data_IF_251319231250
#
_entry.id   IF_251319231250
#
_cell.length_a   1.000
_cell.length_b   1.000
_cell.length_c   1.000
_cell.angle_alpha   90.00
_cell.angle_beta   90.00
_cell.angle_gamma   90.00
#
_symmetry.space_group_name_H-M   'P 1'
#
loop_
_entity.id
_entity.type
_entity.pdbx_description
1 polymer ?
#
# COMPACT_ATOMS: atom_id res chain seq x y z
N UNK A 1 -18.68 7.30 0.52
CA UNK A 1 -17.72 8.18 1.38
C UNK A 1 -16.83 7.78 2.24
N UNK A 2 -15.14 7.88 2.00
CA UNK A 2 -14.22 7.34 2.15
C UNK A 2 -13.63 7.66 3.42
N UNK A 3 -13.48 6.92 4.69
CA UNK A 3 -13.45 6.93 5.28
C UNK A 3 -11.89 6.26 6.33
N UNK A 4 -11.40 6.89 7.39
CA UNK A 4 -10.85 5.62 8.15
C UNK A 4 -11.89 4.71 8.65
N UNK A 5 -11.44 3.40 9.03
CA UNK A 5 -12.15 2.71 9.52
C UNK A 5 -11.99 2.27 10.83
N UNK A 6 -10.54 2.21 11.71
CA UNK A 6 -10.69 1.79 12.88
C UNK A 6 -9.03 2.44 13.30
N UNK A 7 -8.69 2.05 14.80
CA UNK A 7 -7.59 3.34 15.28
C UNK A 7 -7.97 4.50 15.67
N UNK A 8 -6.87 5.08 16.12
CA UNK A 8 -6.63 6.87 16.57
C UNK A 8 -8.01 7.63 15.95
N UNK A 9 -7.72 7.67 14.54
CA UNK A 9 -8.39 8.21 13.58
C UNK A 9 -10.03 7.75 13.09
N UNK A 10 -10.37 6.57 14.26
CA UNK A 10 -12.05 5.89 13.17
C UNK A 10 -12.92 7.21 12.63
N UNK A 11 -13.27 7.01 11.85
CA UNK A 11 -14.28 7.71 11.75
C UNK A 11 -14.43 9.37 10.68
N UNK A 12 -12.60 9.39 10.75
CA UNK A 12 -12.27 10.74 10.24
C UNK A 12 -12.54 10.30 8.32
N UNK A 13 -13.20 11.50 7.68
CA UNK A 13 -13.30 11.62 6.20
C UNK A 13 -12.17 12.13 5.73
N UNK A 14 -12.19 11.16 4.54
CA UNK A 14 -10.75 11.62 3.69
C UNK A 14 -11.44 11.93 2.53
N UNK A 15 -10.81 12.87 1.62
CA UNK A 15 -10.69 13.19 0.05
C UNK A 15 -10.32 12.42 -0.71
N UNK A 16 -11.03 12.36 -1.58
CA UNK A 16 -10.92 12.10 -3.04
C UNK A 16 -10.64 12.43 -4.35
N UNK A 17 -10.12 12.18 -5.27
CA UNK A 17 -9.72 12.68 -6.45
C UNK A 17 -10.98 12.85 -7.35
N UNK A 18 -11.53 13.98 -7.67
CA UNK A 18 -12.85 14.24 -8.85
C UNK A 18 -12.47 12.75 -9.80
N UNK A 19 -13.64 11.77 -9.67
CA UNK A 19 -13.60 10.99 -10.65
C UNK A 19 -12.89 9.24 -10.15
N UNK A 20 -13.03 9.61 -9.16
CA UNK A 20 -12.36 8.46 -7.83
C UNK A 20 -13.89 8.07 -7.09
N UNK A 21 -14.94 7.65 -7.81
CA UNK A 21 -16.04 6.96 -6.91
C UNK A 21 -15.92 6.42 -6.05
N UNK A 22 -16.34 6.62 -4.76
CA UNK A 22 -16.20 5.75 -3.73
C UNK A 22 -16.78 4.65 -3.64
N UNK A 23 -16.17 3.53 -4.55
CA UNK A 23 -17.49 2.21 -4.54
C UNK A 23 -17.46 1.52 -3.08
N UNK A 24 -18.63 1.53 -2.93
CA UNK A 24 -18.84 -0.12 -1.72
C UNK A 24 -17.54 -1.03 -1.59
N UNK A 25 -17.25 -1.47 -2.53
CA UNK A 25 -16.34 -2.61 -2.80
C UNK A 25 -14.78 -2.07 -1.97
N UNK A 26 -14.36 -0.79 -2.29
CA UNK A 26 -12.95 -0.20 -1.74
C UNK A 26 -12.84 -0.16 -0.16
N UNK A 27 -14.05 -0.14 0.44
CA UNK A 27 -14.46 0.00 1.75
C UNK A 27 -14.38 -1.80 2.38
N UNK A 28 -14.81 -2.51 1.67
CA UNK A 28 -14.91 -3.85 1.73
C UNK A 28 -13.51 -4.32 1.67
N UNK A 29 -12.85 -3.83 0.94
CA UNK A 29 -11.42 -4.63 0.34
C UNK A 29 -10.25 -4.17 1.40
N UNK A 30 -10.82 -2.98 1.62
CA UNK A 30 -9.71 -1.91 2.97
C UNK A 30 -10.35 -2.33 4.66
N UNK A 31 -11.29 -3.02 4.54
CA UNK A 31 -11.65 -4.05 6.03
C UNK A 31 -10.64 -5.27 5.40
N UNK A 32 -11.26 -6.32 4.63
CA UNK A 32 -10.64 -7.21 4.62
C UNK A 32 -8.95 -7.41 4.75
N UNK A 33 -8.41 -6.69 3.76
CA UNK A 33 -6.93 -6.38 4.10
C UNK A 33 -6.52 -6.32 5.33
N UNK A 34 -6.87 -4.81 6.38
CA UNK A 34 -6.38 -4.68 7.21
C UNK A 34 -6.81 -5.75 8.37
N UNK A 35 -8.38 -6.81 8.62
CA UNK A 35 -7.94 -7.79 8.84
C UNK A 35 -7.58 -8.73 8.84
N UNK A 36 -7.20 -9.03 7.58
CA UNK A 36 -5.94 -9.76 7.18
C UNK A 36 -4.66 -10.07 7.95
N UNK A 37 -3.98 -8.46 8.43
CA UNK A 37 -2.75 -8.04 8.66
C UNK A 37 -2.90 -7.10 10.14
N UNK A 38 -3.83 -7.46 10.89
CA UNK A 38 -4.21 -6.69 12.39
C UNK A 38 -3.31 -6.50 12.79
N UNK A 39 -2.41 -7.47 13.21
CA UNK A 39 -1.34 -7.84 14.46
C UNK A 39 -0.03 -7.34 13.97
N UNK A 40 0.00 -7.19 12.13
CA UNK A 40 1.41 -7.03 11.56
C UNK A 40 1.65 -5.69 11.37
N UNK A 41 0.55 -4.32 11.63
CA UNK A 41 1.19 -3.27 11.26
C UNK A 41 1.87 -2.54 12.78
N UNK A 42 1.68 -2.23 14.29
CA UNK A 42 2.15 -1.95 14.54
C UNK A 42 3.72 -1.39 14.58
N UNK A 43 4.28 -0.07 14.42
CA UNK A 43 5.71 0.53 14.68
C UNK A 43 5.94 -0.11 13.39
N UNK A 44 5.07 -0.12 12.67
CA UNK A 44 5.77 -1.03 11.02
C UNK A 44 6.20 0.53 10.24
N UNK A 45 7.21 0.45 9.28
CA UNK A 45 7.23 1.15 8.10
C UNK A 45 6.83 1.36 6.86
N UNK A 46 5.84 1.71 6.88
CA UNK A 46 4.67 1.58 5.62
C UNK A 46 5.09 2.30 4.32
N UNK A 47 5.04 2.09 2.78
CA UNK A 47 5.30 2.41 1.64
C UNK A 47 3.83 2.13 1.33
N UNK A 48 3.30 3.53 0.44
CA UNK A 48 1.98 3.16 -0.15
C UNK A 48 2.32 3.76 -1.73
N UNK A 49 2.52 3.05 -2.15
CA UNK A 49 3.45 2.90 -3.86
C UNK A 49 2.44 3.86 -4.51
N UNK A 50 1.53 3.76 -4.72
CA UNK A 50 0.51 4.09 -5.68
C UNK A 50 -0.83 4.73 -4.70
N UNK A 51 -0.57 6.43 -4.13
CA UNK A 51 -0.78 6.18 -2.81
C UNK A 51 -2.58 6.86 -3.36
N UNK A 52 -2.82 7.84 -4.52
CA UNK A 52 -4.03 8.07 -4.76
C UNK A 52 -4.45 9.26 -3.67
N UNK A 53 -5.68 8.39 -3.00
CA UNK A 53 -5.90 9.25 -1.87
C UNK A 53 -5.54 9.42 -0.05
N UNK A 54 -4.54 8.39 -0.44
CA UNK A 54 -3.85 8.16 1.13
C UNK A 54 -4.19 7.24 1.45
N UNK A 55 -5.33 6.58 1.05
CA UNK A 55 -6.32 5.64 2.60
C UNK A 55 -5.49 4.53 2.95
N UNK A 56 -4.70 3.66 2.50
CA UNK A 56 -4.21 2.84 2.67
C UNK A 56 -3.35 3.05 4.05
N UNK A 57 -2.17 3.92 3.79
CA UNK A 57 -1.02 4.05 4.55
C UNK A 57 -1.54 5.01 5.40
N UNK A 58 -2.67 5.95 5.54
CA UNK A 58 -3.42 6.91 6.81
C UNK A 58 -4.17 5.74 7.49
N UNK A 59 -4.63 4.91 7.08
CA UNK A 59 -5.20 3.77 7.91
C UNK A 59 -4.26 2.76 8.54
N UNK A 60 -3.42 2.54 7.89
CA UNK A 60 -2.23 1.79 8.63
C UNK A 60 -2.05 2.73 9.90
N UNK A 61 -1.74 4.42 9.65
CA UNK A 61 -1.18 5.21 11.19
C UNK A 61 -1.87 5.34 12.09
N UNK A 62 -2.98 5.06 11.64
CA UNK A 62 -4.47 5.02 12.41
C UNK A 62 -4.46 3.58 13.39
N UNK A 63 -3.83 2.64 12.74
CA UNK A 63 -3.70 1.13 13.72
C UNK A 63 -2.66 1.10 14.00
N UNK A 64 -1.91 2.16 14.49
CA UNK A 64 -0.39 2.25 14.61
C UNK A 64 1.02 2.38 14.30
N UNK A 65 1.22 2.47 12.86
CA UNK A 65 2.29 1.74 12.11
C UNK A 65 3.04 3.68 12.88
N UNK A 66 4.65 2.83 12.78
CA UNK A 66 5.32 4.20 12.71
C UNK A 66 5.16 5.58 12.01
N UNK A 67 5.79 5.24 10.28
CA UNK A 67 5.11 6.01 9.75
C UNK A 67 4.61 5.78 7.93
N UNK A 68 5.12 6.71 7.30
CA UNK A 68 4.26 5.95 5.92
C UNK A 68 5.18 6.98 5.15
N UNK A 69 5.79 5.89 3.92
CA UNK A 69 6.09 6.92 2.39
C UNK A 69 4.93 6.82 1.32
N UNK A 70 4.35 8.22 1.39
CA UNK A 70 3.32 8.22 0.04
C UNK A 70 3.80 8.54 -1.51
N UNK A 71 4.01 7.86 -2.21
CA UNK A 71 4.71 7.73 -3.54
C UNK A 71 2.99 7.81 -4.71
N UNK A 72 2.94 8.65 -5.09
CA UNK A 72 2.36 8.74 -6.60
C UNK A 72 2.95 9.81 -7.93
N UNK A 73 2.67 9.34 -9.01
CA UNK A 73 2.81 10.02 -10.18
C UNK A 73 2.04 11.65 -10.23
N UNK A 74 0.87 11.60 -9.84
CA UNK A 74 0.41 13.07 -10.35
C UNK A 74 0.49 13.30 -8.79
N UNK A 75 0.79 14.90 -8.93
CA UNK A 75 0.91 16.15 -7.85
C UNK A 75 -0.34 16.19 -6.79
N UNK A 76 -1.28 15.84 -7.97
CA UNK A 76 -2.99 16.22 -7.05
C UNK A 76 -3.32 15.02 -5.78
N UNK A 77 -2.61 13.95 -6.10
CA UNK A 77 -2.94 12.87 -5.42
C UNK A 77 -2.30 12.94 -4.63
N UNK A 78 -0.99 13.91 -4.25
CA UNK A 78 -0.43 13.63 -3.06
C UNK A 78 -0.51 15.16 -2.40
N UNK A 79 -1.22 15.76 -3.03
CA UNK A 79 -1.75 17.40 -2.53
C UNK A 79 -2.89 16.83 -1.70
N UNK A 80 -3.61 16.10 -2.19
CA UNK A 80 -4.99 15.25 -1.30
C UNK A 80 -4.48 14.29 0.27
N UNK A 81 -3.30 13.30 -0.53
CA UNK A 81 -2.68 13.08 0.69
C UNK A 81 -2.15 13.94 2.14
N UNK A 82 -1.63 15.40 1.44
CA UNK A 82 -1.18 16.05 2.93
C UNK A 82 -2.85 16.46 3.63
N UNK A 83 -3.85 16.56 2.59
CA UNK A 83 -5.02 17.44 3.10
C UNK A 83 -5.45 16.06 4.27
N UNK A 84 -5.33 15.12 3.93
CA UNK A 84 -5.99 13.88 4.52
C UNK A 84 -5.22 13.69 5.23
N UNK A 85 -3.93 13.41 5.41
CA UNK A 85 -2.79 13.32 7.07
C UNK A 85 -3.42 14.57 7.51
N UNK A 86 -3.30 15.90 7.13
CA UNK A 86 -3.83 17.06 8.09
C UNK A 86 -5.20 16.75 8.78
N UNK A 87 -5.87 16.64 8.05
CA UNK A 87 -7.04 15.72 8.86
C UNK A 87 -7.26 14.68 9.77
N UNK A 88 -6.48 14.14 9.66
CA UNK A 88 -6.53 12.59 10.55
C UNK A 88 -4.97 12.95 11.60
N UNK A 89 -4.50 14.13 11.85
CA UNK A 89 -3.57 14.34 12.65
C UNK A 89 -2.23 13.44 12.17
N UNK A 90 -1.75 13.03 11.27
CA UNK A 90 -0.34 12.20 11.28
C UNK A 90 0.45 13.26 10.34
N UNK A 91 0.45 14.13 9.99
CA UNK A 91 1.25 14.87 9.42
C UNK A 91 2.76 14.61 9.55
N UNK A 92 2.99 14.57 10.89
CA UNK A 92 4.84 14.40 11.05
C UNK A 92 5.02 13.24 11.29
N UNK A 93 4.48 12.16 11.12
CA UNK A 93 4.33 10.75 10.62
C UNK A 93 4.13 10.17 8.59
N UNK A 94 4.17 11.07 8.33
CA UNK A 94 3.80 10.94 6.77
C UNK A 94 5.31 11.65 5.86
N UNK A 95 5.60 10.83 5.16
CA UNK A 95 6.36 11.24 3.98
C UNK A 95 5.99 11.36 2.52
N UNK A 96 6.03 12.69 1.52
CA UNK A 96 5.29 12.47 0.20
C UNK A 96 6.69 12.91 -0.80
N UNK A 97 5.82 12.37 -1.58
CA UNK A 97 6.86 12.02 -2.87
C UNK A 97 5.82 12.02 -4.38
N UNK A 98 6.16 12.79 -4.76
CA UNK A 98 5.51 13.14 -6.60
C UNK A 98 6.39 12.04 -7.44
N UNK A 99 6.22 11.17 -8.01
CA UNK A 99 7.19 10.25 -8.83
C UNK A 99 6.60 8.99 -9.18
N UNK A 100 7.23 8.49 -10.46
CA UNK A 100 7.00 7.54 -10.86
C UNK A 100 7.70 6.29 -10.12
N UNK A 101 6.83 5.23 -9.93
CA UNK A 101 7.17 4.01 -8.56
C UNK A 101 8.95 3.76 -8.82
N UNK A 102 9.00 3.69 -10.68
CA UNK A 102 9.95 2.79 -11.04
C UNK A 102 11.53 3.77 -10.77
N UNK A 103 10.82 4.87 -11.14
CA UNK A 103 12.12 6.15 -10.60
C UNK A 103 12.28 6.45 -8.96
N UNK A 104 11.41 6.26 -8.33
CA UNK A 104 11.07 5.85 -6.96
C UNK A 104 12.32 5.16 -5.83
N UNK A 105 12.11 3.85 -6.47
CA UNK A 105 12.59 2.37 -6.03
C UNK A 105 14.17 2.70 -6.69
N UNK A 106 14.59 3.03 -7.95
CA UNK A 106 15.34 3.14 -8.62
C UNK A 106 16.39 4.53 -7.47
N UNK A 107 16.08 5.57 -7.03
CA UNK A 107 16.68 6.58 -6.37
C UNK A 107 17.00 6.12 -4.55
N UNK A 108 16.15 5.49 -4.68
CA UNK A 108 15.60 4.97 -3.06
C UNK A 108 16.47 3.36 -2.94
N UNK A 109 16.92 2.89 -3.73
CA UNK A 109 17.60 1.44 -3.34
C UNK A 109 19.18 1.40 -2.64
N UNK A 110 19.11 1.37 -1.81
CA UNK A 110 20.56 0.76 -0.76
C UNK A 110 19.86 1.47 0.69
N UNK A 111 18.56 2.10 0.69
CA UNK A 111 18.09 2.67 1.75
C UNK A 111 17.56 2.19 2.55
N UNK A 112 16.98 2.72 3.86
CA UNK A 112 16.53 1.49 4.96
C UNK A 112 15.01 0.75 4.27
N UNK A 113 14.67 -0.40 4.38
CA UNK A 113 13.61 -0.87 3.47
C UNK A 113 12.51 -0.85 4.57
N UNK A 114 10.92 -1.00 3.87
CA UNK A 114 9.68 -1.23 4.57
C UNK A 114 9.30 -2.51 4.81
N UNK A 115 8.16 -2.17 6.05
CA UNK A 115 7.89 -3.81 7.04
C UNK A 115 6.59 -3.67 6.50
N UNK A 116 5.79 -2.87 5.54
CA UNK A 116 4.42 -3.32 5.16
C UNK A 116 4.58 -2.19 3.74
N UNK A 117 4.25 -3.08 2.64
CA UNK A 117 4.42 -2.34 1.15
C UNK A 117 2.39 -2.41 0.36
N UNK A 118 1.82 -1.52 0.60
CA UNK A 118 0.46 -0.98 -0.66
C UNK A 118 0.73 -0.96 -2.16
N UNK A 119 0.63 -1.87 -2.86
CA UNK A 119 0.96 -2.07 -4.60
C UNK A 119 -0.61 -2.16 -5.14
N UNK A 120 -1.02 -0.74 -5.27
CA UNK A 120 -2.62 -0.73 -6.10
C UNK A 120 -2.56 0.03 -7.10
N UNK A 121 -1.51 0.06 -8.18
CA UNK A 121 -1.76 0.94 -9.47
C UNK A 121 -2.87 0.71 -10.41
N UNK A 122 -3.14 2.09 -10.59
CA UNK A 122 -4.62 2.32 -11.50
C UNK A 122 -4.85 1.40 -12.69
N UNK A 123 -3.98 0.93 -13.37
CA UNK A 123 -4.25 -0.65 -14.01
C UNK A 123 -3.10 -1.22 -14.61
N UNK A 124 -3.57 -2.66 -14.27
CA UNK A 124 -2.96 -3.70 -15.00
C UNK A 124 -2.12 -3.96 -13.90
N UNK A 125 -1.97 -5.61 -13.90
CA UNK A 125 -1.24 -7.00 -13.59
C UNK A 125 0.02 -6.59 -13.79
N UNK A 126 0.54 -6.35 -14.70
CA UNK A 126 2.12 -6.10 -15.09
C UNK A 126 2.36 -5.26 -14.07
N UNK A 127 2.09 -4.21 -13.69
CA UNK A 127 3.02 -3.04 -13.01
C UNK A 127 2.74 -3.22 -11.50
N UNK A 128 2.12 -4.36 -10.67
CA UNK A 128 2.09 -4.64 -9.28
C UNK A 128 3.31 -6.03 -8.94
N UNK A 129 3.52 -7.12 -10.29
CA UNK A 129 4.55 -7.66 -10.21
C UNK A 129 5.61 -7.15 -9.93
N UNK A 130 6.09 -6.20 -11.30
CA UNK A 130 7.28 -5.23 -11.75
C UNK A 130 7.39 -4.49 -10.54
N UNK A 131 6.44 -4.28 -10.07
CA UNK A 131 7.23 -2.79 -8.72
C UNK A 131 7.25 -4.18 -7.17
N UNK A 132 7.11 -5.27 -7.27
CA UNK A 132 7.22 -6.30 -6.59
C UNK A 132 8.46 -6.40 -6.78
N UNK A 133 8.84 -7.08 -7.66
CA UNK A 133 10.33 -7.25 -7.85
C UNK A 133 11.51 -6.25 -7.38
N UNK A 134 11.02 -5.20 -8.48
CA UNK A 134 11.88 -3.84 -8.12
C UNK A 134 12.32 -3.75 -6.87
N UNK A 135 11.34 -3.59 -5.70
CA UNK A 135 11.26 -2.93 -4.69
C UNK A 135 12.45 -4.58 -3.96
N UNK A 136 12.00 -5.75 -3.84
CA UNK A 136 13.21 -6.89 -3.48
C UNK A 136 14.20 -6.84 -3.87
N UNK A 137 14.36 -6.15 -5.25
CA UNK A 137 16.25 -6.02 -5.88
C UNK A 137 16.69 -5.04 -5.70
N UNK A 138 15.87 -3.61 -5.09
CA UNK A 138 16.60 -2.68 -4.88
C UNK A 138 16.61 -2.51 -3.25
N UNK A 139 16.25 -3.75 -2.49
CA UNK A 139 16.62 -3.80 -1.10
C UNK A 139 16.17 -3.13 -0.16
N UNK A 140 14.79 -3.00 -1.16
CA UNK A 140 13.68 -2.15 0.10
C UNK A 140 12.50 -2.74 0.88
N UNK A 141 12.82 -4.34 0.80
CA UNK A 141 11.72 -4.80 1.84
C UNK A 141 12.92 -5.40 2.70
N UNK A 142 11.92 -5.10 4.48
CA UNK A 142 12.46 -5.95 5.21
C UNK A 142 12.09 -7.33 5.37
N UNK A 143 12.91 -8.22 5.97
CA UNK A 143 12.56 -9.38 6.45
C UNK A 143 11.69 -9.43 7.26
N UNK A 144 10.71 -10.53 6.47
CA UNK A 144 9.32 -10.56 7.09
C UNK A 144 8.34 -9.36 6.88
N UNK A 145 9.01 -8.74 5.80
CA UNK A 145 7.95 -7.30 5.20
C UNK A 145 6.45 -7.93 4.43
N UNK A 146 5.55 -7.42 4.91
CA UNK A 146 4.30 -8.05 4.05
C UNK A 146 3.90 -6.97 2.97
N UNK A 147 3.15 -7.56 1.92
CA UNK A 147 3.51 -6.88 0.44
C UNK A 147 1.84 -6.94 0.52
N UNK A 148 0.98 -5.99 0.02
CA UNK A 148 -0.38 -6.30 -0.37
C UNK A 148 -0.65 -6.06 -1.94
N UNK A 149 -0.73 -6.36 -2.85
CA UNK A 149 -0.71 -6.49 -4.33
C UNK A 149 -2.30 -6.48 -4.19
N UNK A 150 -2.98 -5.27 -5.25
CA UNK A 150 -3.97 -5.29 -6.02
C UNK A 150 -4.09 -5.38 -7.24
N UNK A 151 -4.81 -6.54 -8.02
CA UNK A 151 -4.56 -6.52 -9.48
C UNK A 151 -5.81 -6.79 -10.21
N UNK A 152 -6.35 -6.32 -11.12
CA UNK A 152 -7.58 -6.29 -11.79
C UNK A 152 -8.15 -7.84 -12.01
N UNK A 153 -8.62 -7.88 -12.81
CA UNK A 153 -9.56 -9.22 -13.28
C UNK A 153 -8.80 -10.81 -13.38
N UNK A 154 -8.02 -10.75 -13.88
CA UNK A 154 -6.66 -11.55 -13.84
C UNK A 154 -5.91 -12.40 -12.61
N UNK A 155 -5.94 -13.61 -12.23
CA UNK A 155 -5.13 -14.29 -11.39
C UNK A 155 -3.61 -13.64 -11.14
N UNK A 156 -3.03 -13.16 -10.65
CA UNK A 156 -1.44 -12.88 -10.97
C UNK A 156 -0.77 -14.54 -11.04
N UNK A 157 0.32 -14.63 -11.64
CA UNK A 157 1.06 -15.40 -11.86
C UNK A 157 2.17 -15.03 -10.87
N UNK A 158 1.70 -15.86 -9.45
CA UNK A 158 3.11 -15.65 -8.12
C UNK A 158 4.30 -16.40 -8.42
N UNK A 159 4.69 -17.30 -9.39
CA UNK A 159 5.55 -17.77 -10.09
C UNK A 159 6.65 -17.31 -9.96
N UNK A 160 6.68 -15.92 -10.41
CA UNK A 160 7.69 -14.98 -10.64
C UNK A 160 8.40 -14.67 -9.23
N UNK A 161 8.05 -14.58 -8.12
CA UNK A 161 7.82 -14.14 -6.60
C UNK A 161 8.09 -15.23 -5.67
N UNK A 162 8.90 -15.80 -6.70
CA UNK A 162 9.47 -16.89 -5.64
C UNK A 162 10.24 -16.32 -4.11
N UNK A 163 10.50 -15.87 -3.51
CA UNK A 163 11.06 -15.05 -2.55
C UNK A 163 9.84 -14.74 -1.50
N UNK A 164 8.59 -14.55 -2.08
CA UNK A 164 7.79 -14.63 -1.32
C UNK A 164 6.69 -15.77 -0.88
N UNK A 165 6.22 -15.90 0.27
CA UNK A 165 5.35 -16.95 0.62
C UNK A 165 3.56 -15.87 0.65
N UNK A 166 2.77 -16.69 0.16
CA UNK A 166 1.19 -16.09 -0.30
C UNK A 166 0.81 -16.75 1.05
N UNK A 167 0.05 -15.61 1.56
CA UNK A 167 -0.76 -15.30 3.01
C UNK A 167 -2.13 -15.35 2.81
N UNK A 168 -2.65 -15.24 1.68
CA UNK A 168 -3.72 -15.14 1.32
C UNK A 168 -3.85 -14.68 0.19
N UNK A 169 -5.20 -15.28 -0.37
CA UNK A 169 -4.85 -14.56 -1.90
C UNK A 169 -6.95 -14.67 -2.01
N UNK A 170 -7.54 -13.57 -1.96
CA UNK A 170 -8.69 -13.36 -2.53
C UNK A 170 -9.59 -12.26 -3.36
N UNK A 171 -10.49 -12.71 -4.23
CA UNK A 171 -11.17 -12.38 -5.23
C UNK A 171 -12.37 -11.34 -4.49
N UNK A 172 -12.11 -10.03 -5.23
CA UNK A 172 -13.36 -9.44 -4.77
C UNK A 172 -14.34 -8.90 -5.97
N UNK A 173 -15.59 -9.47 -5.62
CA UNK A 173 -16.19 -9.30 -7.40
C UNK A 173 -15.69 -9.74 -8.79
N UNK A 174 -16.10 -9.01 -9.74
CA UNK A 174 -15.49 -9.23 -11.04
C UNK A 174 -13.97 -9.05 -11.55
N UNK A 175 -13.75 -7.75 -10.45
CA UNK A 175 -12.60 -6.46 -10.75
C UNK A 175 -11.46 -6.80 -10.06
N UNK A 176 -11.37 -6.92 -9.00
CA UNK A 176 -9.77 -7.23 -7.90
C UNK A 176 -9.53 -8.46 -7.68
N UNK A 177 -8.51 -8.75 -7.76
CA UNK A 177 -7.46 -9.75 -7.14
C UNK A 177 -6.80 -8.91 -5.90
N UNK A 178 -6.49 -9.23 -4.45
CA UNK A 178 -5.73 -8.97 -3.93
C UNK A 178 -4.95 -10.26 -3.48
N UNK A 179 -3.48 -10.05 -3.30
CA UNK A 179 -2.97 -10.98 -2.68
C UNK A 179 -2.13 -10.24 -1.66
N UNK A 180 -2.23 -10.60 -0.39
CA UNK A 180 -0.94 -10.52 0.60
C UNK A 180 0.11 -11.63 0.89
N UNK A 181 1.38 -11.25 0.48
CA UNK A 181 2.81 -11.67 0.40
C UNK A 181 3.25 -11.62 1.90
N UNK A 182 4.49 -12.07 1.82
CA UNK A 182 5.16 -12.31 3.12
C UNK A 182 6.53 -12.69 2.27
N UNK A 183 7.15 -11.88 2.58
CA UNK A 183 8.91 -11.74 2.33
C UNK A 183 9.82 -12.31 2.88
N UNK A 184 10.13 -13.64 2.81
CA UNK A 184 11.48 -14.37 3.15
C UNK A 184 12.38 -14.18 2.83
N UNK A 185 13.44 -13.25 3.49
CA UNK A 185 15.01 -13.51 3.00
C UNK A 185 15.35 -15.10 2.90
N UNK A 186 16.08 -15.31 1.70
CA UNK A 186 16.51 -16.74 1.60
C UNK A 186 17.80 -16.61 2.77
N UNK A 187 17.48 -17.91 3.44
CA UNK A 187 18.75 -18.34 4.42
C UNK A 187 19.57 -18.39 3.44
N UNK A 188 20.72 -17.89 3.06
CA UNK A 188 22.33 -18.46 3.16
C UNK A 188 22.53 -19.43 3.10
#
# INVERSE_FOLDING_TARGET
>A
MLRIITGTAKGKKLKTLEGEATRPTSERIKEAVFSAIQFDIEDRRVLDLFAGSGQMGLESLSRGAASVMFIDSAREAIEIVKENAKTTGFSDKCKYLVSDYRNYIRKASGREGFDLVFIDPPYAMKSSIDAAKRLLEAGLLRAGAIVVLESGEDEIDLSELSSFEVIKSTHYGKKSFINILLYKEKEE
#
